data_IF_087442173808
#
_entry.id   IF_087442173808
#
_cell.length_a   1.000
_cell.length_b   1.000
_cell.length_c   1.000
_cell.angle_alpha   90.00
_cell.angle_beta   90.00
_cell.angle_gamma   90.00
#
_symmetry.space_group_name_H-M   'P 1'
#
loop_
_entity.id
_entity.type
_entity.pdbx_description
1 polymer ?
#
# COMPACT_ATOMS: atom_id res chain seq x y z
N UNK A 1 31.11 -13.58 46.95
CA UNK A 1 31.13 -12.54 45.79
C UNK A 1 31.30 -12.96 44.62
N UNK A 2 32.16 -13.48 43.86
CA UNK A 2 32.83 -14.14 42.31
C UNK A 2 31.51 -14.99 42.04
N UNK A 3 30.73 -15.48 43.12
CA UNK A 3 29.44 -16.69 42.21
C UNK A 3 29.01 -15.95 41.63
N UNK A 4 28.17 -14.86 42.46
CA UNK A 4 26.76 -14.33 41.87
C UNK A 4 27.46 -13.13 40.54
N UNK A 5 28.02 -12.52 40.19
CA UNK A 5 28.48 -11.70 39.62
C UNK A 5 28.76 -12.57 37.90
N UNK A 6 29.27 -13.81 38.28
CA UNK A 6 29.55 -14.37 37.43
C UNK A 6 27.98 -15.04 36.91
N UNK A 7 27.03 -15.42 37.58
CA UNK A 7 25.81 -15.38 37.61
C UNK A 7 25.36 -14.58 36.61
N UNK A 8 24.87 -13.61 37.20
CA UNK A 8 24.93 -11.99 36.56
C UNK A 8 25.06 -11.78 35.12
N UNK A 9 26.46 -11.74 35.20
CA UNK A 9 26.78 -12.31 33.32
C UNK A 9 26.50 -13.50 32.13
N UNK A 10 26.21 -14.00 32.92
CA UNK A 10 25.62 -15.48 32.68
C UNK A 10 24.76 -15.83 32.05
N UNK A 11 23.26 -15.29 32.70
CA UNK A 11 22.29 -14.75 33.06
C UNK A 11 22.00 -13.36 31.93
N UNK A 12 22.51 -12.96 31.64
CA UNK A 12 22.86 -10.99 31.06
C UNK A 12 22.76 -11.71 29.42
N UNK A 13 24.16 -12.23 28.83
CA UNK A 13 24.67 -13.16 27.80
C UNK A 13 23.12 -14.19 27.17
N UNK A 14 22.60 -15.23 27.86
CA UNK A 14 21.57 -15.59 27.51
C UNK A 14 20.22 -14.81 27.49
N UNK A 15 20.03 -13.75 28.11
CA UNK A 15 18.60 -13.06 27.50
C UNK A 15 19.15 -12.33 26.62
N UNK A 16 20.24 -11.25 26.57
CA UNK A 16 20.63 -10.76 25.03
C UNK A 16 20.38 -11.66 23.89
N UNK A 17 21.29 -12.89 24.33
CA UNK A 17 20.60 -13.57 22.88
C UNK A 17 19.63 -14.03 22.71
N UNK A 18 18.15 -14.36 23.80
CA UNK A 18 17.02 -14.56 23.31
C UNK A 18 16.81 -13.46 22.83
N UNK A 19 16.58 -12.24 23.21
CA UNK A 19 15.98 -10.96 23.09
C UNK A 19 16.17 -10.56 21.49
N UNK A 20 17.55 -11.14 21.76
CA UNK A 20 18.50 -10.37 19.54
C UNK A 20 17.36 -12.05 18.75
N UNK A 21 16.99 -13.06 19.37
CA UNK A 21 16.87 -14.21 18.23
C UNK A 21 15.23 -13.69 18.09
N UNK A 22 14.59 -13.36 19.15
CA UNK A 22 13.27 -12.86 18.93
C UNK A 22 12.75 -11.70 17.66
N UNK A 23 13.26 -10.58 18.40
CA UNK A 23 13.63 -9.32 17.17
C UNK A 23 14.19 -9.96 15.73
N UNK A 24 14.73 -11.17 15.57
CA UNK A 24 15.06 -11.23 14.06
C UNK A 24 13.81 -11.91 13.96
N UNK A 25 13.22 -12.64 14.41
CA UNK A 25 11.78 -13.38 14.41
C UNK A 25 10.70 -12.54 13.62
N UNK A 26 10.43 -11.59 14.69
CA UNK A 26 9.70 -10.55 14.16
C UNK A 26 9.78 -9.71 13.15
N UNK A 27 11.19 -9.22 12.58
CA UNK A 27 11.03 -8.40 12.14
C UNK A 27 11.54 -9.47 10.08
N UNK A 28 11.53 -10.59 10.30
CA UNK A 28 11.46 -11.99 9.39
C UNK A 28 10.08 -12.03 9.13
N UNK A 29 9.47 -11.90 10.26
CA UNK A 29 7.93 -12.39 9.98
C UNK A 29 6.79 -11.55 9.42
N UNK A 30 7.43 -10.24 9.77
CA UNK A 30 6.91 -8.79 9.47
C UNK A 30 7.21 -8.76 7.69
N UNK A 31 8.84 -8.61 7.12
CA UNK A 31 8.83 -8.76 6.29
C UNK A 31 8.15 -10.21 5.12
N UNK A 32 8.07 -11.45 5.55
CA UNK A 32 7.59 -12.35 5.07
C UNK A 32 6.34 -11.56 4.56
N UNK A 33 5.25 -11.66 5.52
CA UNK A 33 4.05 -11.24 5.56
C UNK A 33 3.55 -9.88 4.45
N UNK A 34 4.21 -9.06 4.61
CA UNK A 34 4.18 -7.83 3.79
C UNK A 34 4.49 -8.63 2.35
N UNK A 35 5.70 -9.03 1.76
CA UNK A 35 5.74 -9.12 0.45
C UNK A 35 4.26 -10.84 0.02
N UNK A 36 3.99 -11.51 0.94
CA UNK A 36 2.50 -12.35 0.52
C UNK A 36 1.74 -11.43 0.15
N UNK A 37 1.16 -10.60 1.23
CA UNK A 37 -0.23 -10.02 1.33
C UNK A 37 0.04 -8.78 0.27
N UNK A 38 1.11 -7.79 -0.13
CA UNK A 38 1.31 -6.59 -0.28
C UNK A 38 1.38 -6.64 -1.90
N UNK A 39 2.82 -7.72 -2.03
CA UNK A 39 3.40 -7.99 -3.32
C UNK A 39 2.81 -8.67 -3.89
N UNK A 40 2.89 -10.37 -3.42
CA UNK A 40 2.35 -11.68 -4.04
C UNK A 40 0.77 -11.88 -4.61
N UNK A 41 0.07 -11.81 -3.68
CA UNK A 41 -1.45 -11.79 -3.61
C UNK A 41 -1.85 -10.68 -4.81
N UNK A 42 -1.63 -9.23 -4.51
CA UNK A 42 -1.84 -8.32 -5.72
C UNK A 42 -1.41 -9.08 -7.17
N UNK A 43 -0.22 -9.47 -7.48
CA UNK A 43 0.72 -9.55 -8.86
C UNK A 43 -0.05 -10.14 -9.32
N UNK A 44 -0.65 -11.41 -8.74
CA UNK A 44 -1.65 -12.82 -8.76
C UNK A 44 -2.78 -12.06 -9.74
N UNK A 45 -3.42 -10.80 -8.68
CA UNK A 45 -4.74 -10.64 -9.18
C UNK A 45 -4.90 -9.88 -10.20
N UNK A 46 -5.57 -10.36 -11.25
CA UNK A 46 -5.87 -9.52 -12.56
C UNK A 46 -6.17 -7.81 -12.12
N UNK A 47 -6.61 -7.77 -11.22
CA UNK A 47 -6.92 -6.32 -10.89
C UNK A 47 -5.65 -5.30 -9.90
N UNK A 48 -4.64 -6.08 -9.75
CA UNK A 48 -3.64 -5.78 -8.75
C UNK A 48 -3.90 -5.11 -7.78
N UNK A 49 -5.15 -5.40 -7.22
CA UNK A 49 -5.50 -5.17 -5.29
C UNK A 49 -5.19 -5.49 -4.55
N UNK A 50 -4.65 -5.38 -3.52
CA UNK A 50 -4.81 -6.06 -2.18
C UNK A 50 -6.40 -6.59 -1.76
N UNK A 51 -6.13 -8.21 -0.77
CA UNK A 51 -7.78 -8.17 -0.62
C UNK A 51 -8.51 -7.22 0.13
N UNK A 52 -7.93 -6.28 1.25
CA UNK A 52 -8.41 -5.10 1.99
C UNK A 52 -9.07 -4.26 0.82
N UNK A 53 -8.16 -3.86 -0.63
CA UNK A 53 -9.18 -2.98 -1.43
C UNK A 53 -9.97 -3.54 -2.44
N UNK A 54 -10.19 -4.97 -2.81
CA UNK A 54 -10.90 -5.89 -2.86
C UNK A 54 -12.63 -6.04 -2.53
N UNK A 55 -12.10 -6.24 -1.05
CA UNK A 55 -13.77 -6.12 -0.56
C UNK A 55 -14.20 -4.74 -0.46
N UNK A 56 -13.21 -3.55 -0.37
CA UNK A 56 -13.78 -2.42 -0.01
C UNK A 56 -14.24 -2.28 -2.13
N UNK A 57 -14.02 -2.55 -3.12
CA UNK A 57 -14.30 -2.49 -4.32
C UNK A 57 -13.48 -1.19 -5.16
N UNK A 58 -11.94 -0.79 -4.29
CA UNK A 58 -11.08 0.07 -4.87
C UNK A 58 -10.40 -0.83 -5.16
N UNK A 59 -9.61 0.22 -7.10
CA UNK A 59 -8.86 -0.07 -7.70
C UNK A 59 -7.93 1.04 -7.88
N UNK A 60 -6.60 0.68 -8.03
CA UNK A 60 -5.47 1.85 -8.24
C UNK A 60 -5.35 2.03 -9.65
N UNK A 61 -5.81 3.12 -10.23
CA UNK A 61 -5.46 3.91 -11.37
C UNK A 61 -4.20 4.24 -11.34
N UNK A 62 -3.57 4.83 -12.61
CA UNK A 62 -2.78 5.54 -13.40
C UNK A 62 -2.90 6.93 -13.60
N UNK A 63 -2.25 8.08 -13.35
CA UNK A 63 -2.96 9.56 -14.35
C UNK A 63 -4.00 9.46 -15.22
N UNK A 64 -3.65 8.53 -16.34
CA UNK A 64 -4.28 8.21 -17.39
C UNK A 64 -5.87 7.06 -16.99
N UNK A 65 -6.09 6.66 -15.82
CA UNK A 65 -6.67 6.30 -15.68
C UNK A 65 -6.92 4.62 -16.12
N UNK A 66 -5.77 4.23 -16.81
CA UNK A 66 -5.60 3.08 -16.43
C UNK A 66 -5.03 2.41 -15.47
N UNK A 67 -6.23 0.66 -15.46
CA UNK A 67 -5.31 -0.16 -14.30
C UNK A 67 -3.32 0.12 -14.24
N UNK A 68 -2.89 0.00 -12.95
CA UNK A 68 -1.63 0.23 -12.93
C UNK A 68 -0.36 -1.11 -13.28
N UNK A 69 0.33 -1.36 -13.79
CA UNK A 69 1.60 -2.15 -14.58
C UNK A 69 2.53 -2.39 -13.61
N UNK A 70 2.52 -4.03 -13.90
CA UNK A 70 2.81 -4.53 -12.50
C UNK A 70 4.33 -4.22 -12.45
N UNK A 71 5.37 -3.39 -13.29
CA UNK A 71 6.34 -2.28 -12.78
C UNK A 71 5.97 -1.35 -11.49
N UNK A 72 4.96 -0.53 -12.01
CA UNK A 72 4.46 0.33 -11.59
C UNK A 72 3.97 0.12 -9.81
N UNK A 73 3.15 -1.05 -9.72
CA UNK A 73 2.59 -1.10 -8.52
C UNK A 73 4.08 -2.24 -7.62
N UNK A 74 4.97 -3.02 -8.17
CA UNK A 74 6.29 -3.28 -7.88
C UNK A 74 6.91 -1.91 -6.80
N UNK A 75 7.12 -0.75 -8.01
CA UNK A 75 8.04 0.33 -7.35
C UNK A 75 7.27 1.26 -6.17
N UNK A 76 5.84 0.91 -5.80
CA UNK A 76 4.68 1.61 -5.05
C UNK A 76 5.22 0.42 -3.94
N UNK A 77 4.95 -0.62 -4.05
CA UNK A 77 5.34 -1.75 -3.07
C UNK A 77 6.85 -1.56 -2.57
N UNK A 78 7.72 -1.28 -3.21
CA UNK A 78 9.00 -0.93 -2.70
C UNK A 78 9.51 0.30 -1.74
N UNK A 79 8.31 1.31 -2.22
CA UNK A 79 8.12 2.64 -1.78
C UNK A 79 7.46 2.59 -0.10
N UNK A 80 6.44 1.55 -0.20
CA UNK A 80 5.59 1.33 0.97
C UNK A 80 6.39 1.01 2.11
N UNK A 81 7.21 -0.61 1.46
CA UNK A 81 8.29 -1.06 2.13
C UNK A 81 9.19 -0.25 2.83
N UNK A 82 9.77 0.32 1.94
CA UNK A 82 10.73 1.99 2.57
C UNK A 82 10.27 2.64 3.97
N UNK A 83 9.38 3.15 3.39
CA UNK A 83 8.48 3.74 4.55
C UNK A 83 8.16 3.21 5.90
N UNK A 84 7.82 2.10 5.82
CA UNK A 84 7.34 0.95 7.09
C UNK A 84 8.73 0.53 7.70
N UNK A 85 9.83 -0.13 7.22
CA UNK A 85 10.92 -0.35 7.63
C UNK A 85 12.00 0.81 7.94
N UNK A 86 11.83 1.96 7.36
CA UNK A 86 12.17 3.09 7.52
C UNK A 86 11.60 3.63 8.86
N UNK A 87 10.04 3.65 9.41
CA UNK A 87 9.61 3.80 10.55
C UNK A 87 10.15 3.65 11.39
N UNK A 88 10.30 1.92 11.62
CA UNK A 88 11.37 1.07 12.91
C UNK A 88 12.44 2.25 12.69
N UNK A 89 13.16 2.37 12.44
CA UNK A 89 14.74 2.96 12.49
C UNK A 89 14.37 4.30 13.53
N UNK A 90 13.40 5.39 12.12
CA UNK A 90 13.53 6.81 12.75
C UNK A 90 12.10 6.96 13.86
N UNK A 91 11.63 5.78 14.55
CA UNK A 91 10.19 5.94 15.61
C UNK A 91 9.41 6.74 15.24
N UNK A 92 8.88 6.03 13.84
CA UNK A 92 7.24 6.55 13.11
C UNK A 92 7.29 7.77 12.50
N UNK A 93 8.56 8.49 12.23
CA UNK A 93 8.82 9.49 11.43
C UNK A 93 7.50 9.89 10.09
N UNK A 94 8.67 8.75 9.29
CA UNK A 94 8.17 8.42 7.66
C UNK A 94 6.64 7.91 7.61
N UNK A 95 5.96 7.00 8.58
CA UNK A 95 4.62 6.62 8.84
C UNK A 95 4.29 8.00 8.68
N UNK A 96 4.15 8.67 10.29
CA UNK A 96 3.65 10.23 10.29
C UNK A 96 3.48 10.87 9.34
N UNK A 97 4.43 11.08 8.37
CA UNK A 97 4.50 11.81 7.42
C UNK A 97 3.37 11.14 6.51
N UNK A 98 3.51 10.39 5.86
CA UNK A 98 2.95 9.37 5.20
C UNK A 98 1.30 9.73 5.23
N UNK A 99 0.89 9.63 6.53
CA UNK A 99 -0.61 9.71 7.22
C UNK A 99 -0.80 11.66 6.75
N UNK A 100 0.08 12.71 7.29
CA UNK A 100 0.12 14.04 6.87
C UNK A 100 -0.11 13.96 5.79
N UNK A 101 0.64 13.22 4.73
CA UNK A 101 0.54 13.59 3.21
C UNK A 101 -1.16 13.22 2.34
N UNK A 102 -1.40 11.87 3.47
CA UNK A 102 -3.00 11.59 2.78
C UNK A 102 -3.74 12.62 3.45
N UNK A 103 -4.07 13.12 4.73
CA UNK A 103 -4.69 14.18 4.94
C UNK A 103 -4.89 15.46 4.37
N UNK A 104 -3.56 16.10 4.19
CA UNK A 104 -3.73 17.18 3.22
C UNK A 104 -3.82 17.18 2.05
N UNK A 105 -3.60 15.94 0.66
CA UNK A 105 -3.38 15.61 -0.15
C UNK A 105 -5.11 15.61 -0.23
N UNK A 106 -5.93 16.81 -1.19
CA UNK A 106 -7.52 16.78 -1.94
C UNK A 106 -7.82 15.08 -2.52
N UNK A 107 -6.96 13.80 -2.36
CA UNK A 107 -7.21 12.68 -2.74
C UNK A 107 -6.59 11.76 -2.00
N UNK A 108 -6.51 12.33 -0.71
CA UNK A 108 -6.28 10.96 0.13
C UNK A 108 -5.03 10.44 -0.67
N UNK A 109 -4.19 10.94 -1.29
CA UNK A 109 -2.96 10.12 -1.46
C UNK A 109 -1.93 10.18 -0.44
N UNK A 110 -1.29 8.58 -0.12
CA UNK A 110 -0.27 8.83 0.43
C UNK A 110 1.32 8.92 -0.50
N UNK A 111 2.16 9.20 0.76
CA UNK A 111 3.89 9.36 0.34
C UNK A 111 4.28 8.51 -0.88
N UNK A 112 3.95 7.85 -1.08
CA UNK A 112 4.19 6.27 -1.85
C UNK A 112 3.47 6.66 -3.16
N UNK A 113 2.21 7.11 -2.87
CA UNK A 113 0.98 7.00 -4.25
C UNK A 113 1.03 8.66 -4.63
N UNK A 114 1.68 9.58 -4.33
CA UNK A 114 2.47 10.48 -4.67
C UNK A 114 3.58 10.64 -5.27
N UNK A 115 4.74 9.80 -4.84
CA UNK A 115 5.77 9.54 -6.29
C UNK A 115 5.62 8.57 -7.42
N UNK A 116 4.85 7.96 -7.13
CA UNK A 116 4.49 7.25 -8.47
C UNK A 116 3.23 7.56 -8.83
N UNK A 117 2.92 8.51 -8.46
CA UNK A 117 1.79 9.29 -9.57
C UNK A 117 0.21 8.43 -9.65
N UNK A 118 0.21 7.45 -8.81
CA UNK A 118 -1.36 6.37 -8.60
C UNK A 118 -2.37 6.75 -7.79
N UNK A 119 -4.08 6.47 -8.59
CA UNK A 119 -4.88 7.19 -7.60
C UNK A 119 -5.37 5.82 -7.33
N UNK A 120 -6.33 5.58 -5.96
CA UNK A 120 -6.80 4.88 -5.38
C UNK A 120 -8.49 5.26 -6.18
N UNK A 121 -9.32 4.70 -6.69
CA UNK A 121 -10.70 5.07 -7.25
C UNK A 121 -11.78 3.97 -6.79
N UNK A 122 -12.79 4.62 -6.36
CA UNK A 122 -13.76 3.12 -6.13
C UNK A 122 -14.40 3.13 -7.30
N UNK A 123 -14.23 1.71 -7.51
CA UNK A 123 -15.08 1.20 -9.05
C UNK A 123 -16.56 0.74 -8.99
N UNK A 124 -17.07 1.44 -8.28
CA UNK A 124 -19.09 1.56 -8.20
C UNK A 124 -19.05 3.09 -8.62
N UNK A 125 -18.33 4.28 -8.24
CA UNK A 125 -18.32 5.01 -8.55
C UNK A 125 -17.90 5.76 -10.49
N UNK A 126 -16.69 5.06 -10.80
CA UNK A 126 -15.73 5.18 -11.50
C UNK A 126 -17.28 4.22 -13.23
N UNK A 127 -17.78 3.43 -12.49
CA UNK A 127 -18.93 2.79 -13.30
C UNK A 127 -20.02 3.87 -13.73
N UNK A 128 -20.59 4.34 -12.79
CA UNK A 128 -21.71 5.16 -12.77
C UNK A 128 -21.08 6.41 -13.94
N UNK A 129 -20.33 6.89 -13.43
CA UNK A 129 -19.71 8.11 -14.52
C UNK A 129 -19.54 7.75 -15.92
N UNK A 130 -18.54 6.61 -16.27
CA UNK A 130 -19.23 5.82 -17.68
C UNK A 130 -20.37 5.45 -18.12
N UNK A 131 -21.01 4.92 -17.27
CA UNK A 131 -22.75 5.20 -18.21
C UNK A 131 -23.13 6.42 -18.06
N UNK A 132 -23.06 7.21 -17.05
CA UNK A 132 -23.75 8.51 -17.69
C UNK A 132 -23.04 9.31 -19.03
N UNK A 133 -21.46 9.38 -18.68
CA UNK A 133 -20.54 9.26 -20.74
C UNK A 133 -21.63 8.93 -21.30
N UNK A 134 -21.93 7.47 -21.86
CA UNK A 134 -22.37 6.97 -22.84
C UNK A 134 -23.85 7.24 -23.32
N UNK A 135 -24.44 7.78 -21.97
CA UNK A 135 -26.19 8.43 -22.11
C UNK A 135 -25.73 9.33 -22.88
N UNK A 136 -25.28 10.10 -22.32
CA UNK A 136 -24.95 11.74 -22.94
C UNK A 136 -24.61 11.87 -24.19
N UNK A 137 -23.71 10.53 -24.57
CA UNK A 137 -23.12 10.48 -26.23
C UNK A 137 -23.95 9.83 -27.12
N UNK A 138 -24.96 9.24 -26.74
CA UNK A 138 -26.27 8.55 -27.18
C UNK A 138 -27.25 9.31 -27.90
N UNK A 139 -27.63 10.17 -26.52
CA UNK A 139 -28.46 10.92 -26.64
C UNK A 139 -28.10 12.02 -27.74
N UNK A 140 -27.12 12.71 -27.61
CA UNK A 140 -26.18 13.95 -28.51
C UNK A 140 -26.57 12.90 -29.99
N UNK A 141 -26.20 11.73 -30.55
CA UNK A 141 -26.05 11.49 -31.92
C UNK A 141 -27.70 10.38 -32.01
N UNK A 142 -28.51 10.80 -31.15
CA UNK A 142 -30.04 10.49 -31.19
C UNK A 142 -30.44 11.65 -31.98
N UNK A 143 -30.10 13.08 -31.32
CA UNK A 143 -30.69 14.25 -31.83
C UNK A 143 -30.33 14.58 -33.18
N UNK A 144 -29.33 14.27 -33.27
CA UNK A 144 -28.77 14.59 -34.73
C UNK A 144 -29.37 13.91 -35.72
N UNK A 145 -29.42 12.55 -35.89
CA UNK A 145 -29.96 11.82 -36.36
C UNK A 145 -31.41 11.93 -36.96
N UNK A 146 -32.43 12.94 -36.05
CA UNK A 146 -33.75 13.38 -36.36
C UNK A 146 -33.84 14.46 -37.19
N UNK A 147 -32.40 15.38 -37.28
CA UNK A 147 -32.86 16.59 -38.26
C UNK A 147 -32.07 16.59 -39.25
N UNK A 148 -31.77 15.39 -39.74
CA UNK A 148 -31.51 14.88 -41.27
C UNK A 148 -33.10 14.50 -41.64
#
# INVERSE_FOLDING_TARGET
MNFFIKNDVSFAKVYVKLTTLMTICDYSGIAISLIVFYLIIPLIMKDRQTLGKKLCKLVIHNKNGEVVSRGIYTIRFLLFALTMYGSLIFNGLPLLASVLCMSLTKNGASLHDLVVQTKVVDTLVNKNVETLDKRDVIEVSAKEKKED
#
